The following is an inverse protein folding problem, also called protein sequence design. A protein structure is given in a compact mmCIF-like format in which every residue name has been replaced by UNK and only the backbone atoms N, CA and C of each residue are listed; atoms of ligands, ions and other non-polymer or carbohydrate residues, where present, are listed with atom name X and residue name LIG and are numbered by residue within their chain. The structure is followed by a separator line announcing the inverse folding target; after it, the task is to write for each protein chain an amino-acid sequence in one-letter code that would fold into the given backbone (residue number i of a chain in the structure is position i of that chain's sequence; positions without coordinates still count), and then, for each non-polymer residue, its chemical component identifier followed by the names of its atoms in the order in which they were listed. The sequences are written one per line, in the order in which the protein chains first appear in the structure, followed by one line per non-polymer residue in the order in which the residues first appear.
data_IF_129793950877
#
_entry.id   IF_129793950877
#
_cell.length_a   1.000
_cell.length_b   1.000
_cell.length_c   1.000
_cell.angle_alpha   90.00
_cell.angle_beta   90.00
_cell.angle_gamma   90.00
#
_symmetry.space_group_name_H-M   'P 1'
#
loop_
_entity.id
_entity.type
_entity.pdbx_description
1 polymer ?
#
# COMPACT_ATOMS: atom_id res chain seq x y z
N UNK A 1 5.65 7.95 -22.84
CA UNK A 1 7.03 6.84 -21.35
C UNK A 1 5.89 6.88 -19.98
N UNK A 2 5.48 5.86 -19.13
CA UNK A 2 5.30 6.57 -18.19
C UNK A 2 6.85 5.80 -17.13
N UNK A 3 7.53 6.74 -16.72
CA UNK A 3 8.41 6.87 -15.77
C UNK A 3 8.08 6.60 -14.74
N UNK A 4 7.35 5.77 -14.18
CA UNK A 4 6.96 5.10 -12.65
C UNK A 4 6.78 3.57 -12.84
N UNK A 5 7.56 2.75 -12.43
CA UNK A 5 7.72 1.44 -12.33
C UNK A 5 7.38 1.52 -10.58
N UNK A 6 6.30 0.71 -9.97
CA UNK A 6 6.74 0.43 -9.20
C UNK A 6 7.26 -1.58 -8.60
N UNK A 7 8.62 -0.85 -8.22
CA UNK A 7 9.36 -1.63 -7.52
C UNK A 7 9.47 -1.91 -5.86
N UNK A 8 9.56 -3.39 -6.22
CA UNK A 8 9.36 -4.52 -4.59
C UNK A 8 8.22 -4.49 -3.95
N UNK A 9 7.04 -3.71 -4.62
CA UNK A 9 5.82 -4.19 -3.38
C UNK A 9 5.16 -5.56 -3.99
N UNK A 10 5.15 -6.15 -2.77
CA UNK A 10 4.75 -7.70 -2.57
C UNK A 10 3.09 -7.32 -2.87
N UNK A 11 2.95 -8.78 -3.42
CA UNK A 11 1.31 -9.02 -3.63
C UNK A 11 0.88 -10.13 -3.35
N UNK A 12 -0.02 -10.90 -2.74
CA UNK A 12 -0.56 -12.03 -2.88
C UNK A 12 -1.89 -12.32 -3.84
N UNK A 13 -1.46 -13.21 -4.17
CA UNK A 13 -2.47 -14.01 -5.31
C UNK A 13 -3.44 -14.79 -4.28
N UNK A 14 -5.17 -14.54 -4.53
CA UNK A 14 -5.84 -15.55 -4.02
C UNK A 14 -6.97 -16.28 -4.93
N UNK A 15 -6.50 -15.96 -6.12
CA UNK A 15 -6.62 -16.79 -7.65
C UNK A 15 -5.65 -16.81 -8.44
N UNK A 16 -5.69 -18.32 -9.32
CA UNK A 16 -4.52 -18.54 -10.99
C UNK A 16 -5.07 -17.28 -11.30
N UNK A 17 -3.77 -16.74 -11.78
CA UNK A 17 -3.21 -15.09 -12.64
C UNK A 17 -2.21 -15.47 -13.38
N UNK A 18 -2.27 -14.92 -14.97
CA UNK A 18 -1.35 -14.66 -15.45
C UNK A 18 -0.48 -12.92 -15.00
N UNK A 19 0.86 -13.29 -15.02
CA UNK A 19 1.71 -12.01 -14.82
C UNK A 19 2.31 -11.79 -15.93
N UNK A 20 2.94 -10.35 -16.23
CA UNK A 20 3.68 -10.15 -17.26
C UNK A 20 5.03 -9.80 -16.31
N UNK A 21 5.88 -10.07 -17.60
CA UNK A 21 7.62 -10.12 -17.33
C UNK A 21 7.90 -8.68 -16.11
N UNK A 22 7.03 -8.19 -15.64
CA UNK A 22 7.52 -7.09 -14.55
C UNK A 22 7.26 -7.38 -13.21
N UNK A 23 6.70 -8.93 -13.37
CA UNK A 23 6.85 -9.31 -12.27
C UNK A 23 7.49 -10.87 -11.57
N UNK A 24 8.41 -10.76 -10.31
CA UNK A 24 9.05 -12.05 -10.11
C UNK A 24 7.88 -12.74 -9.08
N UNK A 25 8.12 -13.99 -9.17
CA UNK A 25 7.10 -14.90 -8.29
C UNK A 25 7.91 -16.24 -7.62
N UNK A 26 7.49 -16.84 -6.56
CA UNK A 26 8.23 -17.60 -5.90
C UNK A 26 7.49 -19.11 -6.35
N UNK A 27 8.46 -19.63 -6.99
CA UNK A 27 7.85 -21.47 -7.41
C UNK A 27 8.28 -22.39 -6.09
N UNK A 28 6.90 -22.84 -5.83
CA UNK A 28 7.64 -23.82 -4.87
C UNK A 28 7.61 -23.58 -3.36
N UNK A 29 6.79 -22.11 -2.63
CA UNK A 29 6.98 -21.20 -1.68
C UNK A 29 6.61 -22.22 -0.84
N UNK A 30 7.74 -22.53 0.19
CA UNK A 30 7.36 -23.42 1.50
C UNK A 30 7.03 -22.77 2.50
N UNK A 31 7.70 -21.43 2.68
CA UNK A 31 7.44 -20.37 3.95
C UNK A 31 6.38 -19.98 3.98
N UNK A 32 5.86 -19.39 5.12
CA UNK A 32 4.64 -18.51 5.24
C UNK A 32 4.43 -17.14 4.38
N UNK A 33 3.47 -17.35 3.66
CA UNK A 33 3.37 -16.23 2.71
C UNK A 33 3.29 -14.84 3.25
N UNK A 34 2.23 -14.94 4.35
CA UNK A 34 1.56 -13.54 5.20
C UNK A 34 2.91 -12.97 5.60
N UNK A 35 3.93 -14.01 5.96
CA UNK A 35 4.88 -13.59 6.98
C UNK A 35 6.02 -12.42 5.33
N UNK A 36 6.75 -13.32 4.81
CA UNK A 36 7.14 -13.27 3.75
C UNK A 36 6.54 -12.02 2.91
N UNK A 37 5.33 -11.41 3.06
CA UNK A 37 3.92 -10.32 2.73
C UNK A 37 4.67 -8.65 3.27
N UNK A 38 5.06 -9.09 4.69
CA UNK A 38 5.21 -8.09 5.12
C UNK A 38 6.67 -8.23 5.47
N UNK A 39 7.76 -8.53 5.17
CA UNK A 39 8.94 -9.04 5.22
C UNK A 39 9.82 -8.15 4.23
N UNK A 40 9.06 -8.17 2.94
CA UNK A 40 9.40 -7.99 1.63
C UNK A 40 8.54 -6.26 1.94
N UNK A 41 7.25 -6.09 2.48
CA UNK A 41 6.25 -4.98 2.40
C UNK A 41 7.71 -3.74 3.02
N UNK A 42 8.49 -3.80 3.65
CA UNK A 42 8.91 -3.15 4.39
C UNK A 42 10.69 -2.58 3.63
N UNK A 43 10.57 -3.28 2.03
CA UNK A 43 11.60 -2.89 1.38
C UNK A 43 13.30 -3.19 1.59
N UNK A 44 13.43 -3.43 3.15
CA UNK A 44 14.96 -3.44 3.85
C UNK A 44 15.46 -4.85 2.62
N UNK A 45 14.48 -5.93 2.59
CA UNK A 45 15.49 -7.14 1.72
C UNK A 45 16.19 -6.78 0.31
N UNK A 46 16.05 -5.98 -0.50
CA UNK A 46 16.15 -5.81 -1.94
C UNK A 46 16.78 -4.15 -1.71
N UNK A 47 16.95 -3.40 -0.41
CA UNK A 47 17.11 -1.93 -0.52
C UNK A 47 18.78 -2.46 -1.39
N UNK A 48 19.17 -1.67 -2.06
CA UNK A 48 20.27 -1.05 -2.58
C UNK A 48 20.76 -2.19 -3.93
N UNK A 49 19.62 -3.42 -4.06
CA UNK A 49 20.15 -4.40 -4.63
C UNK A 49 19.26 -4.01 -6.13
N UNK A 50 18.79 -2.88 -6.61
CA UNK A 50 18.41 -2.66 -7.98
C UNK A 50 19.47 -2.11 -8.58
N UNK A 51 19.49 -2.67 -9.87
CA UNK A 51 20.43 -2.58 -10.99
C UNK A 51 20.37 -1.26 -11.10
N UNK A 52 21.17 -0.40 -11.34
CA UNK A 52 21.08 1.23 -11.87
C UNK A 52 21.28 1.18 -13.48
N UNK A 53 20.16 1.27 -13.78
CA UNK A 53 20.01 1.66 -15.24
C UNK A 53 19.16 2.67 -15.40
N UNK A 54 18.34 3.03 -16.69
CA UNK A 54 17.02 3.89 -16.36
C UNK A 54 15.93 3.27 -15.62
N UNK A 55 16.29 2.46 -15.38
CA UNK A 55 15.15 2.06 -14.81
C UNK A 55 15.83 1.25 -13.65
N UNK A 56 15.05 1.34 -12.41
CA UNK A 56 15.16 0.05 -11.21
C UNK A 56 14.84 -0.84 -11.66
N UNK A 57 15.27 -2.34 -11.91
CA UNK A 57 14.82 -3.54 -11.79
C UNK A 57 15.08 -4.46 -10.80
N UNK A 58 14.47 -5.58 -10.21
CA UNK A 58 14.34 -6.58 -9.29
C UNK A 58 14.13 -7.91 -10.16
N UNK A 59 15.01 -8.15 -10.69
CA UNK A 59 14.79 -9.53 -11.74
C UNK A 59 15.08 -10.93 -10.73
N UNK A 60 14.65 -11.83 -11.31
CA UNK A 60 14.31 -13.23 -10.66
C UNK A 60 15.69 -13.81 -9.89
N UNK A 61 16.80 -13.39 -10.36
CA UNK A 61 18.34 -13.68 -9.94
C UNK A 61 18.65 -12.59 -8.51
N UNK A 62 18.78 -11.39 -8.97
CA UNK A 62 18.57 -10.51 -7.51
C UNK A 62 17.84 -10.72 -6.66
N UNK A 63 16.24 -11.04 -6.62
CA UNK A 63 15.54 -11.68 -5.60
C UNK A 63 15.88 -13.05 -4.82
N UNK A 64 16.48 -14.39 -5.92
CA UNK A 64 16.67 -15.38 -5.18
C UNK A 64 18.11 -15.55 -4.73
N UNK A 65 18.83 -14.19 -4.64
CA UNK A 65 19.63 -14.28 -4.11
C UNK A 65 19.80 -13.77 -2.52
N UNK A 66 18.40 -13.17 -2.24
CA UNK A 66 18.21 -12.58 -0.71
C UNK A 66 18.62 -13.24 0.23
N UNK A 67 19.33 -13.20 1.61
CA UNK A 67 19.34 -13.50 2.47
C UNK A 67 18.09 -13.59 2.77
N UNK A 68 16.72 -13.83 3.43
CA UNK A 68 15.80 -14.03 4.44
C UNK A 68 16.36 -14.34 5.67
N UNK A 69 15.64 -13.32 6.80
CA UNK A 69 15.76 -14.12 8.30
C UNK A 69 14.42 -15.19 8.25
N UNK A 70 14.64 -16.35 8.43
CA UNK A 70 13.76 -17.57 8.66
C UNK A 70 13.82 -18.17 9.98
N UNK A 71 13.19 -17.28 10.62
CA UNK A 71 12.55 -17.85 12.54
C UNK A 71 11.58 -18.86 12.23
N UNK A 72 11.29 -19.50 13.90
CA UNK A 72 10.36 -20.87 13.58
C UNK A 72 9.05 -20.29 13.44
N UNK A 73 8.28 -21.17 12.54
CA UNK A 73 7.30 -20.78 12.12
C UNK A 73 5.90 -20.38 13.32
N UNK A 74 6.32 -20.65 14.80
CA UNK A 74 5.65 -19.97 15.67
C UNK A 74 5.97 -18.51 15.18
N UNK A 75 7.00 -18.08 15.46
CA UNK A 75 7.42 -16.65 15.64
C UNK A 75 7.09 -16.15 13.95
N UNK A 76 7.28 -16.75 13.19
CA UNK A 76 7.06 -15.79 11.78
C UNK A 76 4.99 -15.85 12.03
N UNK A 77 4.03 -16.79 12.27
CA UNK A 77 2.77 -16.58 12.83
C UNK A 77 2.45 -15.62 13.56
N UNK A 78 3.07 -15.50 15.15
CA UNK A 78 3.21 -14.21 15.72
C UNK A 78 3.55 -12.84 15.04
N UNK A 79 4.77 -12.55 14.42
CA UNK A 79 4.89 -11.69 13.36
C UNK A 79 3.16 -11.09 12.57
N UNK A 80 3.53 -12.05 11.65
CA UNK A 80 2.38 -11.30 10.72
C UNK A 80 1.14 -11.40 11.33
N UNK A 81 0.70 -11.89 12.47
CA UNK A 81 -0.63 -11.71 12.90
C UNK A 81 -0.77 -10.12 13.65
N UNK A 82 0.59 -9.86 14.04
CA UNK A 82 0.71 -8.46 15.17
C UNK A 82 0.52 -7.53 14.12
N UNK A 83 1.38 -7.57 12.95
CA UNK A 83 1.31 -6.40 11.69
C UNK A 83 -0.31 -6.27 10.91
N UNK A 84 -0.52 -7.66 10.70
CA UNK A 84 -2.05 -7.64 10.31
C UNK A 84 -3.39 -6.81 11.16
N UNK A 85 -3.05 -6.99 12.59
CA UNK A 85 -3.84 -5.90 13.64
C UNK A 85 -3.95 -4.80 13.65
N UNK A 86 -2.44 -4.33 13.68
CA UNK A 86 -1.89 -3.42 13.92
C UNK A 86 -2.11 -2.16 12.53
N UNK A 87 -1.84 -3.18 11.23
CA UNK A 87 -1.71 -2.29 10.26
C UNK A 87 -3.67 -2.22 9.82
N UNK A 88 -4.67 -3.52 10.28
CA UNK A 88 -6.17 -3.08 9.72
C UNK A 88 -6.44 -1.99 10.61
N UNK A 89 -5.72 -2.06 11.58
CA UNK A 89 -6.35 -1.08 12.83
C UNK A 89 -6.15 0.66 11.57
N UNK A 90 -4.75 1.12 11.43
CA UNK A 90 -4.25 2.12 10.65
C UNK A 90 -5.14 2.18 9.57
N UNK A 91 -5.83 1.28 8.57
CA UNK A 91 -6.23 1.12 7.52
C UNK A 91 -7.77 1.79 7.87
N UNK A 92 -8.49 1.52 8.47
CA UNK A 92 -10.07 1.96 9.68
C UNK A 92 -9.78 2.89 9.79
N UNK A 93 -8.80 3.82 10.48
CA UNK A 93 -8.60 4.71 10.73
C UNK A 93 -8.69 6.04 9.49
N UNK A 94 -7.54 5.82 9.08
CA UNK A 94 -7.30 6.24 6.55
C UNK A 94 -9.01 6.20 6.54
N UNK A 95 -9.58 5.06 6.62
CA UNK A 95 -10.58 5.15 5.92
C UNK A 95 -11.63 6.46 6.51
N UNK A 96 -11.77 6.45 7.94
CA UNK A 96 -12.88 7.27 8.43
C UNK A 96 -12.29 8.71 8.15
N UNK A 97 -10.79 8.71 8.31
CA UNK A 97 -10.65 10.43 7.89
C UNK A 97 -11.05 10.26 5.90
N UNK A 98 -10.86 10.05 5.58
CA UNK A 98 -10.70 10.34 4.15
C UNK A 98 -12.30 10.25 3.86
N UNK A 99 -13.36 9.89 4.51
CA UNK A 99 -15.12 10.01 4.71
C UNK A 99 -15.13 11.34 5.07
N UNK A 100 -14.30 11.74 6.12
CA UNK A 100 -14.76 12.86 6.74
C UNK A 100 -14.40 13.86 5.92
N UNK A 101 -13.00 14.30 5.07
CA UNK A 101 -12.71 14.63 4.32
C UNK A 101 -13.50 15.23 2.93
N UNK A 102 -14.38 14.22 3.03
CA UNK A 102 -15.12 13.87 1.69
C UNK A 102 -16.71 14.42 1.99
N UNK A 103 -16.78 14.59 3.46
CA UNK A 103 -18.44 14.82 4.14
C UNK A 103 -17.67 16.63 3.99
N UNK A 104 -16.22 17.13 4.32
CA UNK A 104 -16.24 18.52 4.63
C UNK A 104 -16.65 19.02 3.21
N UNK A 105 -15.95 18.04 2.24
CA UNK A 105 -16.23 18.39 0.70
C UNK A 105 -17.21 19.39 0.02
N UNK A 106 -18.71 17.90 0.33
CA UNK A 106 -19.77 17.88 0.28
C UNK A 106 -20.41 19.24 1.33
N UNK A 107 -20.23 19.28 2.51
CA UNK A 107 -20.94 20.40 2.92
C UNK A 107 -20.28 21.80 2.64
N UNK A 108 -19.02 22.21 1.95
CA UNK A 108 -18.82 23.16 1.66
C UNK A 108 -18.94 23.57 0.44
N UNK A 109 -19.60 22.80 -0.61
CA UNK A 109 -19.92 22.81 -1.64
C UNK A 109 -21.79 23.38 -1.56
N UNK A 110 -21.82 22.73 -0.63
CA UNK A 110 -23.13 22.73 -0.27
C UNK A 110 -23.86 24.60 0.17
N UNK A 111 -22.67 24.70 1.32
CA UNK A 111 -22.86 26.05 1.52
C UNK A 111 -22.74 26.99 0.49
N UNK A 112 -21.32 27.27 -0.47
CA UNK A 112 -21.42 27.91 -1.25
C UNK A 112 -22.86 27.73 -2.31
N UNK A 113 -23.66 26.64 -2.49
CA UNK A 113 -24.70 27.15 -3.72
C UNK A 113 -25.75 27.60 -3.18
N UNK A 114 -25.96 27.59 -1.47
CA UNK A 114 -26.97 27.99 -0.53
C UNK A 114 -26.79 29.58 -0.63
N UNK A 115 -25.42 29.81 -0.37
CA UNK A 115 -25.16 31.35 -0.68
C UNK A 115 -25.65 31.95 -1.77
N UNK A 116 -24.90 31.25 -2.86
CA UNK A 116 -24.81 32.43 -3.65
C UNK A 116 -26.67 32.02 -4.85
N UNK A 117 -27.44 30.73 -4.29
CA UNK A 117 -28.32 30.80 -4.49
C UNK A 117 -29.54 31.43 -3.39
N UNK A 118 -29.41 32.70 -2.63
CA UNK A 118 -29.76 33.51 -1.88
C UNK A 118 -30.76 32.74 -0.59
N UNK A 119 -30.32 31.26 -0.55
CA UNK A 119 -30.52 30.36 0.47
C UNK A 119 -30.22 30.72 1.64
N UNK A 120 -29.13 31.47 1.85
CA UNK A 120 -28.60 32.05 3.21
C UNK A 120 -27.92 33.35 2.71
N UNK A 121 -28.14 34.51 3.19
CA UNK A 121 -28.01 35.40 3.72
C UNK A 121 -26.77 35.45 4.49
N UNK A 122 -25.66 36.33 3.31
CA UNK A 122 -24.17 36.15 4.29
C UNK A 122 -24.09 37.81 4.26
N UNK A 123 -24.97 38.76 4.05
CA UNK A 123 -24.71 40.62 4.05
C UNK A 123 -24.17 41.01 5.62
N UNK A 124 -25.29 40.29 6.41
CA UNK A 124 -24.52 40.70 8.06
C UNK A 124 -23.09 40.28 8.66
N UNK A 125 -22.87 39.67 8.24
CA UNK A 125 -20.93 39.09 8.85
C UNK A 125 -20.08 39.84 7.76
N UNK A 126 -19.84 40.36 7.14
CA UNK A 126 -19.01 41.04 6.36
C UNK A 126 -18.96 42.77 7.01
N UNK A 127 -19.60 43.17 8.71
CA UNK A 127 -19.32 44.05 9.23
C UNK A 127 -18.20 44.33 10.27
#
# INVERSE_FOLDING_TARGET
MSIAATVGKPVITKIKCCIHDGFVYFVGLRENREYLHYLFSCGEPYKGLGKMGTQLNLNTDTIGDIHLPRPPAEEQRAIFRFLDTETARLDALIAKVREAIERLKELRTALISAAVTGKIDVREEAA
#
